data_IF_647184189537
#
_entry.id   IF_647184189537
#
_cell.length_a   1.000
_cell.length_b   1.000
_cell.length_c   1.000
_cell.angle_alpha   90.00
_cell.angle_beta   90.00
_cell.angle_gamma   90.00
#
_symmetry.space_group_name_H-M   'P 1'
#
loop_
_entity.id
_entity.type
_entity.pdbx_description
1 polymer ?
#
# COMPACT_ATOMS: atom_id res chain seq x y z
N UNK A 1 -21.34 -7.23 1.65
CA UNK A 1 -20.59 -8.54 2.00
C UNK A 1 -19.21 -8.30 1.90
N UNK A 2 -18.88 -8.53 2.99
CA UNK A 2 -16.74 -8.51 2.75
C UNK A 2 -16.46 -10.01 2.64
N UNK A 3 -16.02 -10.15 1.61
CA UNK A 3 -15.58 -10.97 0.96
C UNK A 3 -14.20 -11.31 1.85
N UNK A 4 -14.27 -11.86 3.03
CA UNK A 4 -13.17 -12.64 3.70
C UNK A 4 -12.22 -12.85 2.53
N UNK A 5 -10.96 -12.41 2.46
CA UNK A 5 -9.94 -12.20 1.06
C UNK A 5 -9.64 -14.09 1.05
N UNK A 6 -9.64 -14.43 0.31
CA UNK A 6 -9.72 -16.00 0.24
C UNK A 6 -7.99 -16.56 0.53
N UNK A 7 -8.26 -17.41 1.50
CA UNK A 7 -6.30 -17.55 1.94
C UNK A 7 -5.85 -17.96 1.28
N UNK A 8 -5.87 -18.46 0.32
CA UNK A 8 -4.95 -18.88 -0.94
C UNK A 8 -4.60 -17.93 -2.25
N UNK A 9 -5.54 -16.81 -2.16
CA UNK A 9 -4.98 -15.73 -2.55
C UNK A 9 -3.84 -15.06 -1.74
N UNK A 10 -4.31 -14.68 -0.55
CA UNK A 10 -3.59 -13.86 0.27
C UNK A 10 -2.10 -14.47 0.39
N UNK A 11 -2.18 -16.21 0.90
CA UNK A 11 -0.87 -16.52 0.29
C UNK A 11 0.04 -16.75 -0.95
N UNK A 12 -0.35 -16.52 -2.18
CA UNK A 12 -0.19 -16.50 -2.92
C UNK A 12 0.55 -14.94 -3.46
N UNK A 13 -0.68 -14.10 -2.50
CA UNK A 13 0.14 -12.37 -3.05
C UNK A 13 1.68 -12.27 -1.67
N UNK A 14 1.43 -13.18 -0.61
CA UNK A 14 2.36 -12.72 0.79
C UNK A 14 3.13 -13.62 -0.07
N UNK A 15 3.19 -14.97 -1.19
CA UNK A 15 4.71 -14.95 -1.64
C UNK A 15 5.53 -14.23 -2.62
N UNK A 16 4.21 -13.85 -3.26
CA UNK A 16 4.90 -13.08 -4.62
C UNK A 16 5.49 -11.65 -3.84
N UNK A 17 4.69 -11.05 -2.91
CA UNK A 17 5.46 -9.72 -2.45
C UNK A 17 7.49 -9.85 -1.40
N UNK A 18 7.03 -11.59 -0.98
CA UNK A 18 8.75 -12.30 -0.91
C UNK A 18 9.91 -12.14 -1.76
N UNK A 19 9.38 -12.78 -3.15
CA UNK A 19 10.06 -12.83 -4.25
C UNK A 19 10.47 -11.72 -4.67
N UNK A 20 9.48 -10.58 -4.64
CA UNK A 20 9.64 -9.27 -5.22
C UNK A 20 11.06 -8.37 -4.01
N UNK A 21 10.55 -8.60 -2.59
CA UNK A 21 12.01 -8.04 -1.56
C UNK A 21 13.01 -8.77 -2.29
N UNK A 22 13.18 -10.08 -2.43
CA UNK A 22 14.16 -10.89 -2.92
C UNK A 22 14.90 -10.01 -3.50
N UNK A 23 13.92 -10.15 -5.39
CA UNK A 23 14.25 -9.90 -6.31
C UNK A 23 15.05 -8.15 -6.22
N UNK A 24 14.48 -7.55 -5.44
CA UNK A 24 14.86 -5.87 -5.03
C UNK A 24 15.85 -5.60 -4.07
N UNK A 25 16.96 -6.98 -3.49
CA UNK A 25 17.88 -6.51 -2.32
C UNK A 25 16.40 -6.33 -0.57
N UNK A 26 15.63 -6.44 -0.27
CA UNK A 26 14.92 -5.71 0.63
C UNK A 26 14.57 -6.56 1.65
N UNK A 27 13.96 -5.81 2.63
CA UNK A 27 14.04 -6.77 3.87
C UNK A 27 12.82 -7.50 3.49
N UNK A 28 12.66 -9.30 3.74
CA UNK A 28 10.68 -9.60 3.63
C UNK A 28 9.87 -8.82 4.52
N UNK A 29 10.37 -8.74 5.84
CA UNK A 29 8.99 -7.81 6.78
C UNK A 29 8.78 -6.43 6.42
N UNK A 30 9.42 -5.93 5.18
CA UNK A 30 9.40 -4.43 5.53
C UNK A 30 7.82 -4.16 5.18
N UNK A 31 6.93 -4.91 4.35
CA UNK A 31 5.33 -5.08 4.20
C UNK A 31 4.24 -5.14 5.14
N UNK A 32 5.11 -5.62 5.97
CA UNK A 32 4.44 -6.87 7.05
C UNK A 32 3.77 -6.01 7.76
N UNK A 33 4.15 -4.76 8.50
CA UNK A 33 3.95 -3.38 9.22
C UNK A 33 2.66 -3.03 8.44
N UNK A 34 3.16 -2.64 6.72
CA UNK A 34 2.26 -0.97 6.22
C UNK A 34 1.34 -1.85 5.23
N UNK A 35 1.01 -3.38 5.29
CA UNK A 35 0.35 -3.86 4.36
C UNK A 35 -1.38 -3.70 4.44
N UNK A 36 -1.84 -3.88 5.33
CA UNK A 36 -3.10 -3.14 5.40
C UNK A 36 -3.57 -2.04 5.18
N UNK A 37 -2.93 -1.32 6.11
CA UNK A 37 -3.02 0.76 5.73
C UNK A 37 -2.80 1.08 4.34
N UNK A 38 -2.09 0.45 3.36
CA UNK A 38 -1.36 0.51 2.04
C UNK A 38 -3.08 0.31 1.48
N UNK A 39 -2.74 -1.11 1.45
CA UNK A 39 -4.73 -1.79 0.73
C UNK A 39 -5.56 -0.98 0.79
N UNK A 40 -5.94 -0.37 2.49
CA UNK A 40 -6.86 0.53 2.46
C UNK A 40 -7.18 1.55 1.62
N UNK A 41 -5.94 1.96 1.93
CA UNK A 41 -5.72 3.91 0.85
C UNK A 41 -6.16 3.50 -0.61
N UNK A 42 -5.26 2.37 -1.21
CA UNK A 42 -5.21 1.94 -2.06
C UNK A 42 -6.77 1.84 -2.67
N UNK A 43 -7.72 0.74 -2.19
CA UNK A 43 -9.14 0.80 -1.82
C UNK A 43 -9.37 2.14 -2.26
N UNK A 44 -9.24 2.97 -1.03
CA UNK A 44 -10.02 4.47 -0.71
C UNK A 44 -9.69 5.38 -2.24
N UNK A 45 -9.06 5.25 -2.84
CA UNK A 45 -8.49 5.85 -4.07
C UNK A 45 -8.72 5.56 -5.25
N UNK A 46 -9.23 4.12 -5.20
CA UNK A 46 -9.27 3.57 -6.52
C UNK A 46 -10.77 3.36 -6.25
N UNK A 47 -12.03 3.48 -5.03
CA UNK A 47 -13.24 3.67 -5.37
C UNK A 47 -13.62 5.24 -5.47
N UNK A 48 -12.73 6.16 -5.28
CA UNK A 48 -12.86 7.63 -5.00
C UNK A 48 -12.38 8.30 -6.45
N UNK A 49 -11.19 8.77 -5.99
CA UNK A 49 -10.89 10.54 -7.23
C UNK A 49 -10.25 9.04 -8.51
N UNK A 50 -9.78 8.18 -8.01
CA UNK A 50 -8.96 7.88 -9.87
C UNK A 50 -8.73 6.27 -9.30
N UNK A 51 -8.93 5.41 -10.43
CA UNK A 51 -8.33 4.14 -10.17
C UNK A 51 -7.21 3.84 -10.77
N UNK A 52 -6.54 4.49 -11.76
CA UNK A 52 -5.22 4.62 -12.19
C UNK A 52 -4.32 5.45 -11.13
N UNK A 53 -4.90 6.41 -10.52
CA UNK A 53 -4.02 7.54 -9.25
C UNK A 53 -3.90 6.31 -8.00
N UNK A 54 -4.65 4.96 -7.77
CA UNK A 54 -3.96 4.05 -6.42
C UNK A 54 -2.95 4.01 -6.72
N UNK A 55 -2.48 3.14 -7.59
CA UNK A 55 -0.97 2.39 -7.70
C UNK A 55 0.37 3.87 -8.10
N UNK A 56 0.04 4.80 -8.14
CA UNK A 56 0.99 6.34 -8.59
C UNK A 56 1.03 6.90 -7.04
N UNK A 57 -0.06 6.38 -6.20
CA UNK A 57 0.14 6.71 -4.62
C UNK A 57 0.58 6.17 -3.90
N UNK A 58 0.34 4.84 -4.14
CA UNK A 58 1.53 3.87 -3.45
C UNK A 58 3.36 4.08 -3.86
N UNK A 59 3.44 4.46 -4.96
CA UNK A 59 4.84 5.00 -5.65
C UNK A 59 4.97 5.79 -4.79
N UNK A 60 4.18 7.10 -4.81
CA UNK A 60 4.87 8.06 -4.34
C UNK A 60 4.80 7.84 -2.85
N UNK A 61 4.05 7.51 -2.17
CA UNK A 61 4.52 7.04 -0.56
C UNK A 61 5.80 6.51 -0.43
N UNK A 62 6.04 6.17 -1.21
CA UNK A 62 7.50 5.19 -0.83
C UNK A 62 8.67 5.94 -1.18
N UNK A 63 8.68 6.44 -2.57
CA UNK A 63 9.67 8.04 -2.99
C UNK A 63 9.53 8.57 -1.46
N UNK A 64 8.97 8.78 -1.44
CA UNK A 64 8.59 9.90 -0.01
C UNK A 64 8.74 9.72 1.35
N UNK A 65 9.04 8.43 1.59
CA UNK A 65 9.44 7.91 3.15
C UNK A 65 10.71 7.40 3.00
N UNK A 66 11.25 7.40 1.44
CA UNK A 66 13.06 7.42 1.56
C UNK A 66 13.25 8.64 1.45
N UNK A 67 12.54 9.85 0.80
CA UNK A 67 13.83 10.96 0.85
C UNK A 67 13.81 11.66 1.73
N UNK A 68 12.43 11.44 2.51
CA UNK A 68 12.19 12.40 3.71
C UNK A 68 12.64 11.72 5.34
N UNK A 69 13.11 10.12 5.10
CA UNK A 69 13.22 9.22 6.00
C UNK A 69 11.79 9.76 7.56
N UNK A 70 10.71 9.23 6.62
CA UNK A 70 9.17 9.44 6.95
C UNK A 70 8.67 8.40 7.28
N UNK A 71 7.83 8.16 8.41
CA UNK A 71 7.12 6.67 8.73
C UNK A 71 6.53 6.77 7.63
N UNK A 72 6.17 5.27 7.54
CA UNK A 72 5.28 5.33 6.12
C UNK A 72 3.64 5.17 6.63
N UNK A 73 3.60 5.29 7.75
CA UNK A 73 2.21 4.88 8.29
C UNK A 73 1.50 6.65 8.28
N UNK A 74 2.60 7.30 8.82
CA UNK A 74 2.33 8.78 8.65
C UNK A 74 1.89 9.11 7.59
N UNK A 75 2.44 8.85 6.49
CA UNK A 75 2.41 9.35 5.21
C UNK A 75 1.39 8.85 4.17
N UNK A 76 0.81 7.45 4.45
CA UNK A 76 -0.68 7.03 4.52
C UNK A 76 -1.45 7.73 4.77
N UNK A 77 -1.82 7.92 6.16
CA UNK A 77 -2.46 8.69 6.88
C UNK A 77 -2.91 10.20 6.68
N UNK A 78 -2.08 10.91 6.49
CA UNK A 78 -2.39 12.59 5.53
C UNK A 78 -2.42 12.23 4.30
N UNK A 79 -2.35 11.47 3.48
CA UNK A 79 -3.05 10.84 2.02
C UNK A 79 -4.17 10.50 2.14
N UNK A 80 -4.81 9.39 2.88
CA UNK A 80 -5.57 8.93 2.91
C UNK A 80 -7.15 10.30 3.78
N UNK A 81 -6.48 11.27 4.47
CA UNK A 81 -6.93 12.38 5.13
C UNK A 81 -7.13 13.28 3.73
N UNK A 82 -6.29 13.21 2.92
CA UNK A 82 -6.05 13.99 1.77
C UNK A 82 -6.91 13.11 0.19
N UNK A 83 -7.46 12.19 0.69
CA UNK A 83 -8.02 11.41 -0.64
C UNK A 83 -9.34 11.46 -0.19
N UNK A 84 -10.08 11.77 1.00
CA UNK A 84 -11.67 12.32 1.61
C UNK A 84 -12.00 13.82 1.32
N UNK A 85 -11.06 14.34 0.52
CA UNK A 85 -11.28 15.51 0.35
C UNK A 85 -11.57 15.70 -1.62
N UNK A 86 -11.40 15.11 -2.00
CA UNK A 86 -11.13 14.33 -3.54
C UNK A 86 -12.16 13.35 -3.86
N UNK A 87 -13.16 12.97 -2.74
CA UNK A 87 -14.40 11.87 -3.07
C UNK A 87 -15.46 12.89 -3.60
#
# INVERSE_FOLDING_TARGET
>A
MSRKDDPEKMAQMDRWLKAVCEELGLDNSVMAEYQMHMLDLIGQIAHGPSRPGAPLTAYLIGVAATAQNADAHELIDRVSALADKFE
#
